data_IF_525365529870
#
_entry.id   IF_525365529870
#
_cell.length_a   1.000
_cell.length_b   1.000
_cell.length_c   1.000
_cell.angle_alpha   90.00
_cell.angle_beta   90.00
_cell.angle_gamma   90.00
#
_symmetry.space_group_name_H-M   'P 1'
#
loop_
_entity.id
_entity.type
_entity.pdbx_description
1 polymer ?
#
# COMPACT_ATOMS: atom_id res chain seq x y z
N UNK A 1 0.91 -8.38 14.82
CA UNK A 1 1.57 -7.77 13.75
C UNK A 1 1.51 -8.02 12.06
N UNK A 2 0.03 -8.77 11.69
CA UNK A 2 0.14 -9.55 10.62
C UNK A 2 -0.86 -8.92 9.58
N UNK A 3 -1.81 -7.91 10.03
CA UNK A 3 -2.77 -6.98 8.90
C UNK A 3 -2.07 -6.41 7.95
N UNK A 4 -1.25 -5.14 8.61
CA UNK A 4 -0.74 -3.63 8.31
C UNK A 4 -0.13 -4.50 6.83
N UNK A 5 0.88 -5.27 6.81
CA UNK A 5 1.55 -6.10 5.46
C UNK A 5 0.58 -6.53 4.43
N UNK A 6 -0.32 -7.58 4.44
CA UNK A 6 -1.67 -8.08 3.96
C UNK A 6 -2.53 -7.07 3.11
N UNK A 7 -2.88 -6.00 4.42
CA UNK A 7 -3.45 -4.38 3.40
C UNK A 7 -2.38 -3.78 2.51
N UNK A 8 -1.38 -3.60 3.32
CA UNK A 8 -0.17 -2.91 2.28
C UNK A 8 -0.11 -3.69 0.77
N UNK A 9 -0.05 -4.77 0.98
CA UNK A 9 0.21 -5.60 -0.22
C UNK A 9 -0.56 -5.87 -1.08
N UNK A 10 -1.89 -5.70 -1.07
CA UNK A 10 -3.26 -5.25 -1.11
C UNK A 10 -3.21 -4.22 -1.90
N UNK A 11 -3.12 -2.95 -1.25
CA UNK A 11 -2.73 -1.32 -1.21
C UNK A 11 -1.62 -1.45 -2.63
N UNK A 12 -0.46 -1.79 -2.80
CA UNK A 12 0.09 -1.82 -3.83
C UNK A 12 -0.33 -2.06 -5.08
N UNK A 13 -0.91 -3.49 -5.05
CA UNK A 13 -1.88 -4.07 -5.70
C UNK A 13 -3.23 -3.31 -6.84
N UNK A 14 -3.71 -2.43 -5.52
CA UNK A 14 -4.41 -1.49 -6.35
C UNK A 14 -4.35 -0.34 -6.81
N UNK A 15 -3.16 0.35 -6.58
CA UNK A 15 -2.17 1.19 -7.20
C UNK A 15 -1.60 1.15 -8.52
N UNK A 16 -1.34 -0.42 -8.69
CA UNK A 16 -0.96 -0.57 -10.06
C UNK A 16 -2.22 -1.13 -10.79
N UNK A 17 -3.18 -1.21 -10.37
CA UNK A 17 -4.37 -1.62 -11.14
C UNK A 17 -4.79 -0.20 -11.17
N UNK A 18 -4.60 0.64 -10.86
CA UNK A 18 -5.59 2.33 -10.89
C UNK A 18 -5.26 2.77 -12.09
N UNK A 19 -6.91 2.59 -13.39
CA UNK A 19 -6.41 3.51 -14.34
C UNK A 19 -5.30 4.79 -14.24
N UNK A 20 -4.29 4.98 -15.51
CA UNK A 20 -3.58 6.35 -15.51
C UNK A 20 -4.92 7.34 -16.04
N UNK A 21 -5.69 7.28 -16.85
CA UNK A 21 -6.47 8.54 -17.20
C UNK A 21 -7.68 7.84 -16.58
N UNK A 22 -8.08 7.67 -15.11
CA UNK A 22 -9.59 7.80 -14.42
C UNK A 22 -9.04 8.85 -13.83
N UNK A 23 -10.62 9.18 -13.23
CA UNK A 23 -10.97 10.36 -12.15
C UNK A 23 -10.08 10.11 -10.58
N UNK A 24 -9.66 8.83 -10.34
CA UNK A 24 -8.31 8.54 -9.40
C UNK A 24 -7.58 8.27 -9.67
N UNK A 25 -7.19 9.60 -10.26
CA UNK A 25 -5.32 9.71 -10.89
C UNK A 25 -4.86 10.26 -9.53
N UNK A 26 -3.73 9.64 -9.37
CA UNK A 26 -3.19 10.38 -8.24
C UNK A 26 -1.85 11.52 -8.53
N UNK A 27 -1.96 12.64 -8.14
CA UNK A 27 -1.20 14.10 -8.03
C UNK A 27 0.04 13.24 -8.30
N UNK A 28 0.89 14.41 -8.92
CA UNK A 28 2.49 14.06 -8.46
C UNK A 28 3.31 13.56 -7.06
N UNK A 29 2.31 14.68 -6.16
CA UNK A 29 2.91 14.58 -4.41
C UNK A 29 2.08 13.55 -3.97
N UNK A 30 1.18 13.19 -4.44
CA UNK A 30 0.28 11.39 -4.05
C UNK A 30 1.46 10.67 -4.15
N UNK A 31 1.50 10.47 -5.92
CA UNK A 31 3.05 9.65 -6.55
C UNK A 31 4.18 9.23 -5.53
N UNK A 32 4.81 10.82 -5.04
CA UNK A 32 5.66 10.92 -3.96
C UNK A 32 5.60 10.23 -2.74
N UNK A 33 4.53 10.53 -2.05
CA UNK A 33 4.35 10.27 -0.98
C UNK A 33 3.76 8.52 -1.18
N UNK A 34 3.21 7.98 -1.71
CA UNK A 34 3.57 6.62 -2.07
C UNK A 34 4.39 5.69 -2.12
N UNK A 35 5.36 6.49 -3.48
CA UNK A 35 6.54 6.12 -3.44
C UNK A 35 7.74 6.08 -2.29
N UNK A 36 7.76 6.95 -1.57
CA UNK A 36 8.67 7.17 0.09
C UNK A 36 8.09 6.30 0.96
N UNK A 37 6.70 5.78 1.18
CA UNK A 37 5.98 4.93 2.02
C UNK A 37 6.49 3.68 1.25
N UNK A 38 6.51 3.21 0.06
CA UNK A 38 6.35 1.97 -0.63
C UNK A 38 8.12 1.97 -0.12
N UNK A 39 8.99 2.88 -0.36
CA UNK A 39 10.66 2.53 -0.07
C UNK A 39 10.62 2.40 1.54
N UNK A 40 10.20 3.06 2.41
CA UNK A 40 10.48 3.11 3.76
C UNK A 40 9.76 1.82 3.84
N UNK A 41 8.86 1.38 3.87
CA UNK A 41 7.90 -0.06 3.98
C UNK A 41 8.97 -0.99 3.53
N UNK A 42 9.22 -1.55 2.13
CA UNK A 42 10.04 -2.12 1.64
C UNK A 42 11.92 -2.11 2.02
N UNK A 43 12.54 -1.19 2.19
CA UNK A 43 14.28 -0.94 2.27
C UNK A 43 14.02 -0.14 3.65
N UNK A 44 13.44 0.50 4.73
CA UNK A 44 13.90 0.86 5.85
C UNK A 44 14.40 2.28 5.27
N UNK A 45 15.38 2.83 5.94
CA UNK A 45 15.81 4.23 5.58
C UNK A 45 16.13 4.80 4.84
N UNK A 46 16.76 5.67 4.35
CA UNK A 46 16.72 6.15 3.42
C UNK A 46 18.45 6.16 2.96
N UNK A 47 19.32 4.90 2.08
CA UNK A 47 20.38 4.89 2.25
C UNK A 47 20.71 5.24 1.31
N UNK A 48 20.96 6.46 0.49
CA UNK A 48 21.87 6.51 -0.62
C UNK A 48 22.54 8.00 -0.79
N UNK A 49 23.14 8.35 -2.26
CA UNK A 49 23.18 10.00 -1.78
C UNK A 49 22.16 10.75 -2.66
N UNK A 50 21.81 12.08 -2.42
CA UNK A 50 20.91 12.79 -3.25
C UNK A 50 21.29 12.70 -4.57
N UNK A 51 20.28 12.52 -5.77
CA UNK A 51 20.82 12.83 -6.66
C UNK A 51 20.87 14.14 -7.42
N UNK A 52 21.73 13.97 -8.76
CA UNK A 52 22.25 15.35 -9.07
C UNK A 52 21.44 17.03 -8.84
N UNK A 53 21.52 18.09 -8.67
CA UNK A 53 21.07 19.06 -9.02
C UNK A 53 19.99 19.60 -9.72
N UNK A 54 20.19 18.44 -10.98
CA UNK A 54 19.87 18.58 -12.77
C UNK A 54 18.61 17.70 -12.50
N UNK A 55 18.34 16.84 -11.62
CA UNK A 55 17.54 15.73 -11.23
C UNK A 55 16.24 15.72 -10.74
N UNK A 56 15.39 17.15 -10.86
CA UNK A 56 14.39 17.46 -10.30
C UNK A 56 13.51 16.26 -9.33
N UNK A 57 12.96 15.07 -10.69
CA UNK A 57 12.14 14.33 -9.88
C UNK A 57 12.70 13.25 -9.00
N UNK A 58 14.07 12.83 -9.14
CA UNK A 58 14.77 12.11 -8.54
C UNK A 58 15.20 12.96 -7.17
N UNK A 59 15.43 13.98 -7.16
CA UNK A 59 15.42 14.73 -5.50
C UNK A 59 14.10 14.64 -4.74
N UNK A 60 13.12 15.09 -5.69
CA UNK A 60 11.58 15.06 -5.06
C UNK A 60 11.61 13.94 -4.51
N UNK A 61 11.57 12.28 -4.85
CA UNK A 61 11.53 11.09 -4.33
C UNK A 61 12.68 10.84 -3.18
N UNK A 62 13.93 11.51 -3.70
CA UNK A 62 14.55 11.28 -2.08
C UNK A 62 14.41 12.17 -1.06
N UNK A 63 13.99 13.30 -1.76
CA UNK A 63 13.92 14.07 -0.15
C UNK A 63 12.41 13.60 0.16
N UNK A 64 11.09 12.84 0.04
CA UNK A 64 9.78 12.55 0.44
C UNK A 64 10.50 10.75 1.16
N UNK A 65 11.28 10.58 0.42
CA UNK A 65 12.40 9.24 1.33
C UNK A 65 13.09 9.48 2.50
N UNK A 66 13.56 10.45 2.58
CA UNK A 66 14.66 10.98 3.65
C UNK A 66 13.91 11.79 4.92
N UNK A 67 12.43 12.38 4.40
CA UNK A 67 11.58 12.91 5.20
C UNK A 67 10.81 11.63 6.05
N UNK A 68 10.96 10.60 5.79
CA UNK A 68 10.35 9.49 6.60
C UNK A 68 11.45 8.52 7.32
N UNK A 69 12.78 9.26 7.20
CA UNK A 69 14.13 8.30 7.83
C UNK A 69 13.68 8.30 9.47
N UNK A 70 14.05 7.48 9.83
CA UNK A 70 13.50 6.94 11.46
C UNK A 70 11.60 6.44 11.67
N UNK A 71 11.02 6.75 10.16
CA UNK A 71 9.71 5.66 10.72
C UNK A 71 9.96 4.02 10.30
N UNK A 72 9.52 3.51 11.07
CA UNK A 72 9.27 1.87 11.37
C UNK A 72 8.47 1.36 9.67
N UNK A 73 8.75 0.32 9.28
CA UNK A 73 8.32 -0.50 8.41
C UNK A 73 6.62 -0.78 8.43
N UNK A 74 6.56 -0.98 9.50
CA UNK A 74 5.11 -0.98 10.05
C UNK A 74 3.95 0.00 9.92
N UNK A 75 4.64 1.71 10.55
CA UNK A 75 3.87 2.48 10.26
C UNK A 75 3.83 3.07 8.69
N UNK A 76 5.29 3.15 8.30
CA UNK A 76 5.07 3.04 6.59
C UNK A 76 4.02 2.47 5.78
N UNK A 77 3.60 1.56 6.21
CA UNK A 77 2.57 0.36 5.43
C UNK A 77 1.71 0.96 6.19
N UNK A 78 1.32 1.29 7.08
CA UNK A 78 -0.11 1.86 7.65
C UNK A 78 -0.53 2.95 7.34
N UNK A 79 0.61 3.72 7.28
CA UNK A 79 0.44 5.41 6.22
C UNK A 79 0.31 5.32 5.01
N UNK A 80 0.56 4.17 3.89
CA UNK A 80 0.66 3.40 2.09
C UNK A 80 -0.89 3.49 2.35
N UNK A 81 -1.33 2.27 3.44
CA UNK A 81 -2.91 1.96 3.01
C UNK A 81 -3.96 3.20 3.59
N UNK A 82 -3.91 3.90 4.56
CA UNK A 82 -4.30 4.90 4.44
C UNK A 82 -4.30 6.33 3.49
N UNK A 83 -3.38 6.42 3.36
CA UNK A 83 -3.39 7.44 1.62
C UNK A 83 -4.49 6.65 0.72
N UNK A 84 -4.18 5.52 0.66
CA UNK A 84 -4.94 5.02 -0.59
C UNK A 84 -6.40 4.91 -0.20
N UNK A 85 -6.62 4.54 0.99
CA UNK A 85 -8.02 4.85 1.54
C UNK A 85 -8.52 6.16 1.31
N UNK A 86 -7.83 7.45 1.63
CA UNK A 86 -8.29 8.71 1.60
C UNK A 86 -8.25 9.39 0.41
N UNK A 87 -7.59 8.45 -0.92
CA UNK A 87 -7.39 9.18 -1.64
C UNK A 87 -9.01 8.24 -2.81
N UNK A 88 -9.34 6.97 -2.47
CA UNK A 88 -10.45 6.18 -3.24
C UNK A 88 -11.39 7.03 -2.54
N UNK A 89 -11.62 7.01 -1.19
CA UNK A 89 -12.85 7.74 -0.16
C UNK A 89 -13.18 9.62 -1.19
N UNK A 90 -11.60 10.19 -1.38
CA UNK A 90 -12.38 11.88 -2.49
C UNK A 90 -12.67 11.13 -3.51
N UNK A 91 -12.36 10.56 -3.87
CA UNK A 91 -13.07 9.26 -5.20
C UNK A 91 -14.12 9.01 -5.59
N UNK A 92 -15.29 8.55 -4.19
CA UNK A 92 -16.58 8.18 -4.37
C UNK A 92 -17.33 8.11 -5.53
N UNK A 93 -17.32 9.03 -6.25
CA UNK A 93 -18.03 8.91 -7.43
C UNK A 93 -17.57 8.26 -8.49
N UNK A 94 -16.61 7.25 -8.11
CA UNK A 94 -16.00 6.11 -9.15
C UNK A 94 -16.44 4.70 -8.50
N UNK A 95 -17.06 3.68 -9.68
CA UNK A 95 -17.49 2.49 -8.82
C UNK A 95 -16.12 1.39 -8.54
N UNK A 96 -14.91 1.90 -9.29
CA UNK A 96 -13.79 1.11 -9.51
C UNK A 96 -13.46 1.18 -7.95
N UNK A 97 -13.22 2.92 -7.68
CA UNK A 97 -12.66 3.38 -6.38
C UNK A 97 -13.55 2.71 -5.17
N UNK A 98 -14.92 2.48 -5.41
CA UNK A 98 -15.45 1.88 -4.55
C UNK A 98 -15.43 0.38 -4.02
N UNK A 99 -15.07 -0.15 -5.32
CA UNK A 99 -14.68 -1.45 -5.23
C UNK A 99 -13.46 -1.96 -5.00
N UNK A 100 -12.42 -1.05 -4.92
CA UNK A 100 -11.05 -1.45 -4.14
C UNK A 100 -10.91 -1.28 -3.28
N UNK A 101 -11.78 0.33 -2.34
CA UNK A 101 -11.77 0.27 -0.99
C UNK A 101 -12.64 -0.97 -0.42
N UNK A 102 -13.67 -1.51 -0.65
CA UNK A 102 -13.97 -2.53 -0.33
C UNK A 102 -13.55 -4.28 -0.39
N UNK A 103 -12.98 -4.05 -1.51
CA UNK A 103 -11.19 -5.06 -1.20
C UNK A 103 -9.96 -5.13 -0.43
N UNK A 104 -10.24 -3.66 -0.01
CA UNK A 104 -8.93 -3.13 0.75
C UNK A 104 -9.04 -3.61 2.34
N UNK A 105 -10.89 -3.43 2.33
CA UNK A 105 -11.14 -3.48 4.11
C UNK A 105 -11.83 -4.97 4.02
N UNK A 106 -12.03 -5.81 2.81
CA UNK A 106 -11.89 -7.05 2.83
C UNK A 106 -11.13 -8.14 2.85
N UNK A 107 -9.77 -7.77 2.55
CA UNK A 107 -8.27 -8.03 2.69
C UNK A 107 -8.01 -9.05 4.08
N UNK A 108 -8.63 -7.51 5.25
CA UNK A 108 -8.53 -8.02 6.79
C UNK A 108 -9.32 -8.81 7.14
N UNK A 109 -10.45 -9.63 6.09
CA UNK A 109 -11.56 -11.08 6.24
C UNK A 109 -11.18 -12.15 5.95
N UNK A 110 -10.37 -11.74 4.57
CA UNK A 110 -9.68 -13.30 4.24
C UNK A 110 -8.30 -13.80 4.19
N UNK A 111 -7.63 -13.04 4.83
CA UNK A 111 -6.80 -13.73 5.66
C UNK A 111 -7.32 -14.72 7.05
N UNK A 112 -8.30 -14.15 7.98
CA UNK A 112 -9.35 -14.58 8.69
C UNK A 112 -9.83 -16.48 8.48
N UNK A 113 -10.49 -16.51 7.39
CA UNK A 113 -11.11 -17.04 6.91
C UNK A 113 -10.17 -18.16 6.18
N UNK A 114 -9.14 -18.16 5.29
CA UNK A 114 -8.24 -19.00 5.02
C UNK A 114 -7.57 -19.24 5.87
N UNK A 115 -7.19 -19.11 6.76
CA UNK A 115 -6.64 -19.43 8.57
C UNK A 115 -7.58 -20.77 9.22
N UNK A 116 -8.57 -20.27 9.05
CA UNK A 116 -9.59 -21.37 9.99
C UNK A 116 -9.68 -22.70 8.92
N UNK A 117 -9.77 -22.28 7.67
CA UNK A 117 -10.09 -23.77 6.66
C UNK A 117 -8.87 -24.59 6.39
N UNK A 118 -7.84 -24.62 6.94
CA UNK A 118 -6.97 -25.01 6.91
C UNK A 118 -6.70 -25.88 8.17
N UNK A 119 -7.35 -26.09 9.35
CA UNK A 119 -7.56 -26.70 10.73
C UNK A 119 -8.09 -27.78 10.89
N UNK A 120 -9.52 -27.48 9.86
CA UNK A 120 -10.97 -28.16 9.27
C UNK A 120 -10.45 -29.38 8.26
N UNK A 121 -9.90 -30.13 8.61
CA UNK A 121 -9.00 -30.74 7.28
C UNK A 121 -7.87 -32.04 7.50
N UNK A 122 -7.90 -32.57 9.37
CA UNK A 122 -7.52 -33.98 9.31
C UNK A 122 -8.62 -34.52 10.73
N UNK A 123 -9.45 -34.86 10.43
CA UNK A 123 -9.78 -36.31 11.27
C UNK A 123 -10.96 -36.69 10.44
N UNK A 124 -10.96 -37.48 9.66
CA UNK A 124 -12.07 -38.92 9.32
C UNK A 124 -11.66 -39.89 8.03
N UNK A 125 -11.35 -40.88 8.85
CA UNK A 125 -11.68 -41.75 8.07
C UNK A 125 -11.14 -43.08 6.86
N UNK A 126 -10.47 -43.66 7.40
CA UNK A 126 -9.52 -44.59 6.92
C UNK A 126 -9.58 -46.37 8.23
N UNK A 127 -10.43 -46.58 7.80
CA UNK A 127 -10.39 -48.27 8.52
C UNK A 127 -9.30 -49.50 8.46
#
# INVERSE_FOLDING_TARGET
MSNTQAQFDKAVEIVGKLPPDGPAKPTTEDQLKFYAHFKQAKNGDCTGAAPGMFDFKGKAKYNAWKELEGMSKEDAMSIYVVLLRDMLKKFDDDEASKKFLAELEGASQKQWNSSMKAADGTQAAGQ
#
